data_IF_147268340083
#
_entry.id   IF_147268340083
#
_cell.length_a   1.000
_cell.length_b   1.000
_cell.length_c   1.000
_cell.angle_alpha   90.00
_cell.angle_beta   90.00
_cell.angle_gamma   90.00
#
_symmetry.space_group_name_H-M   'P 1'
#
loop_
_entity.id
_entity.type
_entity.pdbx_description
1 polymer ?
#
# COMPACT_ATOMS: atom_id res chain seq x y z
N UNK A 1 -3.62 -2.54 -10.60
CA UNK A 1 -3.72 -2.56 -9.01
C UNK A 1 -3.63 -1.65 -7.96
N UNK A 2 -3.66 -2.00 -7.14
CA UNK A 2 -3.37 -0.80 -5.94
C UNK A 2 -1.71 -1.53 -5.19
N UNK A 3 -1.51 -0.64 -5.19
CA UNK A 3 -0.18 -1.02 -4.35
C UNK A 3 0.10 0.26 -3.09
N UNK A 4 0.41 -0.11 -1.84
CA UNK A 4 0.58 0.67 -0.80
C UNK A 4 1.69 0.56 -0.44
N UNK A 5 2.30 1.68 -0.24
CA UNK A 5 4.03 1.94 0.17
C UNK A 5 4.24 3.38 0.98
N UNK A 6 4.48 2.92 2.52
CA UNK A 6 4.64 4.55 2.86
C UNK A 6 6.08 4.98 2.74
N UNK A 7 7.02 4.15 2.39
CA UNK A 7 8.22 4.76 2.15
C UNK A 7 8.97 5.13 0.51
N UNK A 8 8.75 6.50 0.78
CA UNK A 8 8.76 7.54 -0.29
C UNK A 8 10.28 6.85 -1.56
N UNK A 9 10.87 6.37 -0.57
CA UNK A 9 12.20 5.77 -1.84
C UNK A 9 11.67 4.40 -2.15
N UNK A 10 11.20 3.25 -1.94
CA UNK A 10 10.47 2.10 -2.11
C UNK A 10 9.27 2.80 -3.24
N UNK A 11 8.82 3.42 -2.89
CA UNK A 11 7.51 3.85 -4.04
C UNK A 11 8.47 4.44 -5.12
N UNK A 12 9.28 5.15 -5.32
CA UNK A 12 10.33 5.69 -6.41
C UNK A 12 10.91 4.25 -7.08
N UNK A 13 11.81 3.67 -6.65
CA UNK A 13 11.90 2.49 -7.10
C UNK A 13 11.43 1.61 -7.65
N UNK A 14 9.94 1.50 -7.39
CA UNK A 14 9.33 0.36 -7.58
C UNK A 14 8.53 1.46 -9.01
N UNK A 15 8.52 2.98 -9.18
CA UNK A 15 8.15 3.17 -10.65
C UNK A 15 9.20 2.59 -11.62
N UNK A 16 10.74 2.82 -10.97
CA UNK A 16 11.63 2.52 -12.21
C UNK A 16 11.45 1.35 -12.56
N UNK A 17 11.41 0.24 -11.64
CA UNK A 17 11.36 -1.44 -12.28
C UNK A 17 10.18 -1.60 -12.42
N UNK A 18 9.10 -1.59 -12.70
CA UNK A 18 7.43 -1.72 -13.02
C UNK A 18 6.80 -0.05 -13.90
N UNK A 19 7.66 0.31 -14.86
CA UNK A 19 6.87 1.45 -15.77
C UNK A 19 5.66 0.90 -16.28
N UNK A 20 5.68 -0.09 -16.81
CA UNK A 20 4.73 -0.52 -17.88
C UNK A 20 3.46 -1.51 -17.02
N UNK A 21 3.53 -1.17 -15.94
CA UNK A 21 2.66 -1.89 -14.92
C UNK A 21 1.53 -0.67 -14.55
N UNK A 22 0.06 -1.10 -14.89
CA UNK A 22 -1.02 -0.27 -14.00
C UNK A 22 -1.01 -0.65 -12.61
N UNK A 23 -0.08 0.27 -11.80
CA UNK A 23 -0.48 0.37 -10.30
C UNK A 23 -0.37 1.84 -9.97
N UNK A 24 -1.96 1.88 -9.30
CA UNK A 24 -1.44 2.83 -8.56
C UNK A 24 -1.08 2.89 -7.50
N UNK A 25 -0.28 3.15 -7.06
CA UNK A 25 0.73 3.72 -5.85
C UNK A 25 -0.01 4.69 -4.77
N UNK A 26 -0.07 4.05 -3.59
CA UNK A 26 -0.59 4.92 -2.64
C UNK A 26 0.22 5.20 -1.52
N UNK A 27 0.29 6.39 -1.23
CA UNK A 27 1.44 6.54 0.24
C UNK A 27 0.12 6.74 1.38
N UNK A 28 0.22 5.50 2.02
CA UNK A 28 -0.69 4.91 2.93
C UNK A 28 -0.32 4.48 3.81
N UNK A 29 -0.33 4.01 5.42
CA UNK A 29 -0.33 3.03 6.10
C UNK A 29 -1.23 2.48 7.11
N UNK A 30 -0.75 1.15 7.06
CA UNK A 30 -1.35 0.00 8.28
C UNK A 30 -1.26 0.98 9.90
N UNK A 31 -2.75 0.83 10.65
CA UNK A 31 -3.76 0.08 10.33
C UNK A 31 -4.78 0.55 9.39
N UNK A 32 -4.91 2.12 9.55
CA UNK A 32 -5.82 2.81 9.21
C UNK A 32 -6.28 2.61 7.92
N UNK A 33 -5.10 2.72 6.71
CA UNK A 33 -5.10 2.96 5.49
C UNK A 33 -6.27 3.41 5.09
N UNK A 34 -6.20 5.17 5.12
CA UNK A 34 -7.40 5.86 5.68
C UNK A 34 -7.47 6.56 3.69
N UNK A 35 -6.31 6.49 2.85
CA UNK A 35 -6.29 7.12 1.73
C UNK A 35 -7.27 5.66 1.04
N UNK A 36 -7.05 4.92 1.26
CA UNK A 36 -6.88 3.48 0.38
C UNK A 36 -8.63 3.14 0.21
N UNK A 37 -9.02 3.13 1.55
CA UNK A 37 -10.69 3.21 2.22
C UNK A 37 -11.34 4.39 1.39
N UNK A 38 -10.72 6.01 1.46
CA UNK A 38 -11.94 6.62 0.41
C UNK A 38 -12.05 6.69 -0.74
N UNK A 39 -11.17 5.78 -1.16
CA UNK A 39 -11.20 5.40 -2.99
C UNK A 39 -12.31 4.53 -3.27
N UNK A 40 -12.54 4.04 -1.95
CA UNK A 40 -14.36 2.70 -2.16
C UNK A 40 -13.51 1.91 -3.36
N UNK A 41 -12.69 1.45 -3.39
CA UNK A 41 -12.93 0.35 -4.25
C UNK A 41 -12.89 -0.97 -3.28
N UNK A 42 -13.42 -2.28 -4.01
CA UNK A 42 -13.36 -3.57 -3.29
C UNK A 42 -12.58 -4.31 -4.16
N UNK A 43 -12.04 -5.07 -3.30
CA UNK A 43 -10.45 -6.30 -3.55
C UNK A 43 -11.32 -7.50 -3.81
N UNK A 44 -10.50 -8.05 -5.06
CA UNK A 44 -11.39 -10.04 -4.68
C UNK A 44 -9.86 -10.37 -4.04
N UNK A 45 -8.70 -9.85 -3.85
CA UNK A 45 -7.48 -10.26 -3.19
C UNK A 45 -6.73 -9.40 -2.21
N UNK A 46 -6.98 -9.57 -1.24
CA UNK A 46 -5.81 -8.60 -0.67
C UNK A 46 -4.23 -9.43 0.28
N UNK A 47 -3.04 -8.79 -0.80
CA UNK A 47 -1.80 -9.12 -0.03
C UNK A 47 -1.75 -8.77 0.57
N UNK A 48 -0.52 -9.15 1.61
CA UNK A 48 0.10 -8.35 3.05
C UNK A 48 1.53 -9.30 3.10
N UNK A 49 2.35 -8.39 3.04
CA UNK A 49 4.00 -9.30 2.73
C UNK A 49 5.21 -8.54 3.45
N UNK A 50 5.09 -9.00 4.04
CA UNK A 50 6.53 -9.11 5.29
C UNK A 50 5.92 -7.82 6.04
N UNK A 51 4.58 -7.11 6.46
CA UNK A 51 4.13 -6.13 6.80
C UNK A 51 4.10 -6.01 8.36
N UNK A 52 3.86 -6.81 9.26
CA UNK A 52 3.13 -7.22 10.87
C UNK A 52 4.16 -6.66 11.15
N UNK A 53 5.41 -7.00 11.12
CA UNK A 53 6.86 -6.79 11.86
C UNK A 53 7.28 -5.18 11.90
N UNK A 54 6.15 -4.25 11.33
CA UNK A 54 6.35 -3.17 11.35
C UNK A 54 5.00 -2.37 11.98
N UNK A 55 4.67 -2.44 11.73
CA UNK A 55 2.91 -1.99 12.70
C UNK A 55 2.75 -2.42 13.95
N UNK A 56 2.63 -1.34 14.60
CA UNK A 56 2.47 -1.22 16.29
C UNK A 56 1.49 -1.74 16.41
N UNK A 57 1.23 -1.98 17.73
CA UNK A 57 -0.36 -2.25 18.59
C UNK A 57 -1.06 -1.25 18.04
N UNK A 58 -2.58 -1.14 17.91
CA UNK A 58 -3.42 -0.15 18.00
C UNK A 58 -4.38 -0.77 19.03
N UNK A 59 -5.37 0.29 19.81
CA UNK A 59 -6.50 -0.09 20.37
C UNK A 59 -7.33 -0.09 18.95
N UNK A 60 -8.11 -1.38 18.98
CA UNK A 60 -9.79 -1.47 18.19
C UNK A 60 -10.47 -0.45 18.46
#
# INVERSE_FOLDING_TARGET
MVAVEPAAAMRAEAQVRHPEAAISRVDDTLPALSQVHRQGHAFHVILLSGVWQHVLPHAA
#
